data_IF_269322644318
#
_entry.id   IF_269322644318
#
_cell.length_a   1.000
_cell.length_b   1.000
_cell.length_c   1.000
_cell.angle_alpha   90.00
_cell.angle_beta   90.00
_cell.angle_gamma   90.00
#
_symmetry.space_group_name_H-M   'P 1'
#
loop_
_entity.id
_entity.type
_entity.pdbx_description
1 polymer ?
#
# COMPACT_ATOMS: atom_id res chain seq x y z
N UNK A 1 -18.86 -13.25 -5.29
CA UNK A 1 -17.82 -11.73 -5.82
C UNK A 1 -16.35 -12.30 -5.32
N UNK A 2 -15.48 -12.61 -6.27
CA UNK A 2 -13.76 -12.82 -5.75
C UNK A 2 -13.73 -11.46 -5.13
N UNK A 3 -13.29 -11.21 -4.02
CA UNK A 3 -12.34 -9.86 -3.73
C UNK A 3 -10.50 -10.37 -3.71
N UNK A 4 -9.65 -9.14 -3.91
CA UNK A 4 -8.80 -9.16 -3.63
C UNK A 4 -8.29 -9.27 -2.23
N UNK A 5 -7.24 -10.25 -1.91
CA UNK A 5 -6.55 -10.19 -0.72
C UNK A 5 -5.08 -9.39 -0.50
N UNK A 6 -4.94 -8.86 0.41
CA UNK A 6 -3.66 -8.13 0.68
C UNK A 6 -2.89 -8.88 1.81
N UNK A 7 -1.83 -9.48 1.66
CA UNK A 7 -1.21 -10.10 2.24
C UNK A 7 0.54 -9.19 2.69
N UNK A 8 0.91 -9.17 3.90
CA UNK A 8 2.43 -9.08 4.27
C UNK A 8 3.08 -9.74 3.86
N UNK A 9 4.36 -10.08 3.43
CA UNK A 9 5.68 -11.07 3.33
C UNK A 9 5.88 -11.84 4.39
N UNK A 10 5.89 -11.13 5.14
CA UNK A 10 6.49 -11.81 6.54
C UNK A 10 6.49 -10.77 8.14
N UNK A 11 7.13 -11.47 9.30
CA UNK A 11 6.29 -10.81 10.11
C UNK A 11 8.04 -9.53 10.16
N UNK A 12 8.68 -9.55 9.50
CA UNK A 12 9.62 -8.46 9.09
C UNK A 12 9.22 -7.09 8.44
N UNK A 13 7.86 -7.38 7.87
CA UNK A 13 7.69 -6.16 6.87
C UNK A 13 6.41 -6.09 7.74
N UNK A 14 5.62 -6.47 8.50
CA UNK A 14 4.87 -6.14 9.90
C UNK A 14 5.55 -5.11 10.59
N UNK A 15 6.69 -5.60 11.09
CA UNK A 15 7.19 -4.57 12.07
C UNK A 15 7.47 -3.49 11.08
N UNK A 16 8.22 -3.22 10.51
CA UNK A 16 8.63 -2.50 9.53
C UNK A 16 7.40 -1.32 9.18
N UNK A 17 6.27 -2.06 8.67
CA UNK A 17 4.52 -1.13 8.80
C UNK A 17 4.30 -0.59 10.25
N UNK A 18 4.84 -1.73 11.37
CA UNK A 18 4.42 -0.61 13.04
C UNK A 18 5.10 0.03 13.25
N UNK A 19 6.42 0.34 12.92
CA UNK A 19 7.40 1.62 12.86
C UNK A 19 6.88 2.72 12.21
N UNK A 20 5.99 2.66 11.54
CA UNK A 20 5.91 3.94 10.77
C UNK A 20 5.41 4.77 11.09
N UNK A 21 5.30 6.26 10.96
CA UNK A 21 4.09 7.03 12.23
C UNK A 21 2.81 6.57 11.77
N UNK A 22 1.92 7.53 12.25
CA UNK A 22 0.74 7.03 12.81
C UNK A 22 -0.05 7.02 11.49
N UNK A 23 0.17 8.43 10.11
CA UNK A 23 -0.01 8.87 9.27
C UNK A 23 -0.02 7.99 7.87
N UNK A 24 1.10 7.46 7.91
CA UNK A 24 1.80 6.43 7.14
C UNK A 24 1.05 5.71 7.46
N UNK A 25 0.74 4.75 8.58
CA UNK A 25 0.21 3.55 8.77
C UNK A 25 -1.26 3.55 8.25
N UNK A 26 -1.98 4.91 9.02
CA UNK A 26 -3.23 5.03 8.12
C UNK A 26 -3.37 5.03 6.52
N UNK A 27 -2.44 5.42 5.98
CA UNK A 27 -2.48 5.97 4.18
C UNK A 27 -2.20 4.21 4.03
N UNK A 28 -1.02 3.56 4.54
CA UNK A 28 -1.06 2.01 4.31
C UNK A 28 -2.29 0.96 4.40
N UNK A 29 -3.02 1.66 5.47
CA UNK A 29 -4.65 0.88 5.60
C UNK A 29 -5.53 1.05 4.47
N UNK A 30 -5.60 2.71 4.43
CA UNK A 30 -6.31 2.74 2.96
C UNK A 30 -5.79 2.46 2.05
N UNK A 31 -4.74 2.31 1.76
CA UNK A 31 -4.27 2.05 0.04
C UNK A 31 -4.57 0.13 -0.02
N UNK A 32 -4.47 -0.04 1.21
CA UNK A 32 -4.57 -1.93 0.89
C UNK A 32 -5.85 -2.23 1.19
N UNK A 33 -7.41 -1.28 1.29
CA UNK A 33 -8.51 -1.65 1.19
C UNK A 33 -8.92 -1.23 0.04
N UNK A 34 -8.33 -0.17 -0.76
CA UNK A 34 -8.60 -0.15 -2.21
C UNK A 34 -8.75 -1.01 -3.35
N UNK A 35 -6.96 -1.66 -2.42
CA UNK A 35 -6.82 -2.83 -3.37
C UNK A 35 -7.73 -3.84 -3.41
N UNK A 36 -8.07 -4.36 -1.76
CA UNK A 36 -9.04 -5.38 -1.85
C UNK A 36 -10.26 -5.75 -2.78
N UNK A 37 -10.77 -3.93 -2.86
CA UNK A 37 -11.92 -3.92 -3.17
C UNK A 37 -12.03 -4.18 -5.04
N UNK A 38 -11.10 -3.30 -5.18
CA UNK A 38 -10.48 -2.84 -6.79
C UNK A 38 -9.53 -3.82 -7.37
N UNK A 39 -8.18 -4.10 -7.07
CA UNK A 39 -7.39 -4.58 -6.95
C UNK A 39 -6.00 -3.68 -7.78
N UNK A 40 -5.28 -4.22 -8.10
CA UNK A 40 -3.54 -3.18 -8.32
C UNK A 40 -4.05 -2.79 -10.31
N UNK A 41 -4.79 -3.41 -10.66
CA UNK A 41 -4.83 -2.60 -12.41
C UNK A 41 -5.99 -1.86 -12.26
N UNK A 42 -6.68 -1.82 -11.46
CA UNK A 42 -7.63 0.20 -11.06
C UNK A 42 -7.05 1.04 -10.08
N UNK A 43 -6.52 0.39 -9.27
CA UNK A 43 -6.13 1.15 -8.21
C UNK A 43 -4.48 1.60 -8.78
N UNK A 44 -4.46 2.62 -9.49
CA UNK A 44 -3.41 3.82 -10.32
C UNK A 44 -3.19 5.06 -9.18
N UNK A 45 -2.39 5.47 -10.22
CA UNK A 45 -1.38 7.05 -9.76
C UNK A 45 -2.95 7.63 -9.27
N UNK A 46 -2.16 8.66 -7.82
CA UNK A 46 -1.33 8.54 -7.02
C UNK A 46 -0.77 7.82 -6.31
N UNK A 47 -1.72 6.29 -5.93
CA UNK A 47 -1.25 5.87 -5.28
C UNK A 47 -0.61 4.57 -5.24
N UNK A 48 -0.80 4.07 -6.54
CA UNK A 48 -0.40 2.95 -6.95
C UNK A 48 0.60 2.91 -8.30
N UNK A 49 1.73 2.58 -8.22
CA UNK A 49 2.61 3.01 -9.52
C UNK A 49 2.46 1.27 -10.02
N UNK A 50 2.40 0.94 -11.57
CA UNK A 50 3.33 -0.32 -12.21
C UNK A 50 4.46 -0.21 -12.23
N UNK A 51 5.38 -0.88 -11.94
CA UNK A 51 6.87 -1.08 -11.92
C UNK A 51 7.14 -2.23 -13.25
N UNK A 52 6.28 -2.89 -13.70
CA UNK A 52 6.34 -3.85 -14.86
C UNK A 52 6.41 -4.99 -14.14
N UNK A 53 6.15 -6.42 -15.00
CA UNK A 53 6.62 -7.66 -14.33
C UNK A 53 5.38 -7.96 -13.13
N UNK A 54 4.59 -7.31 -13.42
CA UNK A 54 3.08 -7.50 -12.22
C UNK A 54 3.82 -7.19 -11.16
N UNK A 55 4.49 -6.17 -10.68
CA UNK A 55 5.10 -5.45 -9.94
C UNK A 55 4.58 -4.48 -9.61
N UNK A 56 4.15 -3.58 -8.36
CA UNK A 56 3.54 -1.98 -8.70
C UNK A 56 3.85 -1.64 -7.32
N UNK A 57 4.28 -0.19 -7.25
CA UNK A 57 5.10 0.32 -5.83
C UNK A 57 3.61 1.33 -5.30
N UNK A 58 3.38 0.55 -3.80
CA UNK A 58 2.76 1.69 -3.51
C UNK A 58 3.28 2.55 -2.74
N UNK A 59 2.52 4.46 -3.15
CA UNK A 59 3.24 5.62 -2.59
C UNK A 59 2.67 5.78 -1.89
N UNK A 60 2.98 5.91 -0.52
CA UNK A 60 2.17 6.68 0.55
C UNK A 60 2.89 7.89 0.55
N UNK A 61 2.12 9.07 0.99
CA UNK A 61 2.28 10.43 1.48
C UNK A 61 2.13 10.39 2.53
N UNK A 62 3.35 11.40 3.69
CA UNK A 62 3.14 11.72 4.91
C UNK A 62 2.83 12.73 4.91
N UNK A 63 2.02 13.47 5.91
CA UNK A 63 1.64 15.19 5.83
C UNK A 63 2.76 15.56 5.97
N UNK A 64 3.81 15.17 6.35
CA UNK A 64 5.30 16.15 6.25
C UNK A 64 5.77 16.20 4.49
N UNK A 65 5.10 15.85 3.87
CA UNK A 65 5.59 15.36 2.16
C UNK A 65 7.22 14.60 2.24
N UNK A 66 7.65 14.51 3.80
CA UNK A 66 8.78 13.44 3.86
C UNK A 66 8.27 11.63 3.77
N UNK A 67 8.06 11.68 2.23
CA UNK A 67 8.09 9.82 2.37
C UNK A 67 9.56 9.50 1.66
N UNK A 68 10.39 9.17 3.24
CA UNK A 68 11.78 8.39 2.80
C UNK A 68 11.25 6.98 2.58
#
# INVERSE_FOLDING_TARGET
>A
MLRWTVETLDARVDREIGALAEDLRARFRWIAALLEEHGPHRVREPYVKPLGGKLWEMRMKGKDNIAR
#
